data_IF_965146510904
#
_entry.id   IF_965146510904
#
_cell.length_a   1.000
_cell.length_b   1.000
_cell.length_c   1.000
_cell.angle_alpha   90.00
_cell.angle_beta   90.00
_cell.angle_gamma   90.00
#
_symmetry.space_group_name_H-M   'P 1'
#
loop_
_entity.id
_entity.type
_entity.pdbx_description
1 polymer ?
#
# COMPACT_ATOMS: atom_id res chain seq x y z
N UNK A 1 2.52 32.28 -29.39
CA UNK A 1 1.60 32.22 -28.06
C UNK A 1 0.89 30.49 -28.24
N UNK A 2 1.33 29.49 -27.94
CA UNK A 2 0.61 28.14 -28.23
C UNK A 2 -0.23 28.17 -26.59
N UNK A 3 -1.48 28.24 -27.08
CA UNK A 3 -2.22 28.16 -25.49
C UNK A 3 -2.25 26.52 -25.65
N UNK A 4 -1.54 25.95 -24.13
CA UNK A 4 -1.41 24.67 -23.84
C UNK A 4 -2.41 24.57 -23.21
N UNK A 5 -3.39 23.66 -23.84
CA UNK A 5 -4.78 23.00 -23.12
C UNK A 5 -4.99 22.52 -22.27
N UNK A 6 -5.80 22.97 -21.07
CA UNK A 6 -5.64 22.51 -19.57
C UNK A 6 -6.06 21.14 -19.86
N UNK A 7 -5.17 20.14 -19.66
CA UNK A 7 -5.34 18.94 -19.33
C UNK A 7 -6.78 18.63 -19.26
N UNK A 8 -7.74 17.92 -19.90
CA UNK A 8 -9.42 17.66 -19.68
C UNK A 8 -9.18 17.14 -18.16
N UNK A 9 -9.98 17.53 -17.45
CA UNK A 9 -10.12 17.50 -15.87
C UNK A 9 -11.02 15.84 -15.95
N UNK A 10 -10.55 15.21 -14.65
CA UNK A 10 -10.70 13.74 -14.94
C UNK A 10 -12.67 13.65 -14.22
N UNK A 11 -12.97 12.42 -15.33
CA UNK A 11 -14.32 12.90 -15.56
C UNK A 11 -15.21 12.53 -13.31
N UNK A 12 -16.17 13.15 -13.33
CA UNK A 12 -16.07 13.51 -12.03
C UNK A 12 -16.23 12.21 -11.08
N UNK A 13 -16.58 11.02 -11.75
CA UNK A 13 -16.74 9.54 -10.73
C UNK A 13 -15.07 9.54 -10.18
N UNK A 14 -14.13 9.15 -11.24
CA UNK A 14 -12.95 9.53 -11.15
C UNK A 14 -12.72 10.65 -10.27
N UNK A 15 -12.67 11.76 -10.07
CA UNK A 15 -12.30 12.60 -9.14
C UNK A 15 -13.25 12.30 -7.65
N UNK A 16 -14.21 12.12 -7.71
CA UNK A 16 -14.47 11.66 -6.54
C UNK A 16 -13.69 9.99 -5.67
N UNK A 17 -13.66 9.57 -6.71
CA UNK A 17 -13.20 7.72 -6.37
C UNK A 17 -11.17 8.40 -5.62
N UNK A 18 -10.69 9.60 -6.40
CA UNK A 18 -9.44 9.52 -6.29
C UNK A 18 -9.02 10.66 -4.63
N UNK A 19 -10.18 11.52 -4.61
CA UNK A 19 -10.44 11.68 -3.34
C UNK A 19 -10.57 11.10 -2.45
N UNK A 20 -11.68 10.06 -2.34
CA UNK A 20 -12.06 9.04 -1.64
C UNK A 20 -11.23 7.89 -1.30
N UNK A 21 -9.98 8.72 -0.45
CA UNK A 21 -8.73 7.68 0.10
C UNK A 21 -9.50 5.85 0.70
N UNK A 22 -10.62 6.23 1.39
CA UNK A 22 -10.78 4.92 2.29
C UNK A 22 -11.60 3.95 0.74
N UNK A 23 -12.26 4.26 0.62
CA UNK A 23 -12.80 3.56 -0.91
C UNK A 23 -12.07 3.16 -2.14
N UNK A 24 -11.04 4.31 -1.88
CA UNK A 24 -10.24 3.69 -3.24
C UNK A 24 -9.01 2.76 -2.79
N UNK A 25 -8.42 2.62 -1.57
CA UNK A 25 -7.91 1.74 -0.95
C UNK A 25 -8.27 0.37 -0.86
N UNK A 26 -9.77 0.10 -0.51
CA UNK A 26 -10.45 -1.00 -0.33
C UNK A 26 -10.59 -1.65 -1.43
N UNK A 27 -11.11 -1.18 -3.11
CA UNK A 27 -11.22 -1.09 -4.23
C UNK A 27 -9.94 -1.80 -4.34
N UNK A 28 -8.90 -1.04 -4.43
CA UNK A 28 -7.56 -1.52 -5.55
C UNK A 28 -6.71 -2.85 -4.50
N UNK A 29 -7.21 -2.85 -3.36
CA UNK A 29 -6.73 -4.28 -2.34
C UNK A 29 -7.60 -4.81 -2.69
N UNK A 30 -9.06 -5.28 -2.84
CA UNK A 30 -9.58 -6.34 -3.25
C UNK A 30 -9.62 -6.79 -4.22
N UNK A 31 -9.41 -6.04 -5.59
CA UNK A 31 -9.44 -6.25 -6.85
C UNK A 31 -8.65 -6.40 -7.09
N UNK A 32 -7.54 -5.79 -6.77
CA UNK A 32 -5.90 -6.45 -7.19
C UNK A 32 -5.84 -7.85 -6.67
N UNK A 33 -6.19 -7.57 -5.32
CA UNK A 33 -5.75 -9.22 -4.87
C UNK A 33 -6.92 -10.44 -5.84
N UNK A 34 -7.80 -10.23 -6.24
CA UNK A 34 -8.79 -10.88 -6.82
C UNK A 34 -8.37 -11.40 -8.31
N UNK A 35 -7.52 -9.94 -9.08
CA UNK A 35 -6.83 -9.97 -10.33
C UNK A 35 -5.47 -10.76 -10.04
N UNK A 36 -4.74 -10.48 -9.14
CA UNK A 36 -3.58 -11.33 -9.19
C UNK A 36 -3.40 -12.85 -9.13
N UNK A 37 -5.29 -12.89 -7.97
CA UNK A 37 -5.28 -14.85 -7.63
C UNK A 37 -5.81 -14.87 -9.12
N UNK A 38 -6.33 -14.63 -9.91
CA UNK A 38 -7.19 -15.06 -11.84
C UNK A 38 -5.46 -15.40 -12.09
N UNK A 39 -4.72 -14.04 -12.29
CA UNK A 39 -3.67 -13.86 -13.41
C UNK A 39 -2.62 -15.33 -12.74
N UNK A 40 -2.76 -15.35 -11.70
CA UNK A 40 -1.62 -16.57 -11.07
C UNK A 40 -2.13 -18.02 -11.10
N UNK A 41 -3.50 -18.40 -11.87
CA UNK A 41 -4.42 -19.60 -11.84
C UNK A 41 -3.66 -19.83 -13.53
N UNK A 42 -2.71 -19.24 -14.08
CA UNK A 42 -2.02 -19.39 -15.72
C UNK A 42 -0.74 -19.80 -15.58
N UNK A 43 -0.29 -19.45 -13.67
CA UNK A 43 1.39 -19.93 -13.66
C UNK A 43 1.15 -21.86 -13.89
N UNK A 44 2.39 -22.10 -14.07
CA UNK A 44 2.61 -23.37 -14.42
C UNK A 44 2.18 -24.40 -13.14
N UNK A 45 0.94 -25.13 -13.26
CA UNK A 45 0.67 -26.26 -12.02
C UNK A 45 1.79 -27.51 -11.50
N UNK A 46 1.75 -27.81 -10.85
CA UNK A 46 2.40 -29.04 -10.20
C UNK A 46 1.92 -30.36 -10.36
N UNK A 47 1.74 -31.45 -11.96
CA UNK A 47 1.25 -32.01 -11.91
C UNK A 47 0.70 -33.22 -10.56
N UNK A 48 0.39 -34.03 -10.38
CA UNK A 48 -0.48 -34.80 -9.38
C UNK A 48 1.41 -35.59 -8.89
N UNK A 49 2.04 -35.60 -9.86
CA UNK A 49 3.34 -36.87 -9.78
C UNK A 49 4.95 -35.44 -9.74
N UNK A 50 4.23 -33.92 -9.74
CA UNK A 50 5.62 -33.59 -9.55
C UNK A 50 6.77 -34.13 -7.96
N UNK A 51 7.94 -33.30 -8.60
CA UNK A 51 8.81 -33.49 -7.11
C UNK A 51 8.57 -32.40 -6.39
N UNK A 52 8.63 -33.12 -5.22
CA UNK A 52 8.54 -32.01 -3.81
C UNK A 52 8.97 -30.39 -4.50
N UNK A 53 10.51 -30.35 -5.02
CA UNK A 53 10.65 -29.08 -5.36
C UNK A 53 10.27 -28.61 -6.46
N UNK A 54 9.64 -29.15 -7.40
CA UNK A 54 9.04 -28.46 -8.60
C UNK A 54 7.80 -28.03 -7.59
N UNK A 55 6.91 -28.61 -6.91
CA UNK A 55 5.37 -28.34 -6.30
C UNK A 55 6.15 -26.55 -5.60
N UNK A 56 7.43 -26.86 -4.71
CA UNK A 56 7.68 -25.65 -3.83
C UNK A 56 7.40 -24.55 -4.80
N UNK A 57 8.30 -25.00 -6.26
CA UNK A 57 8.85 -23.59 -7.05
C UNK A 57 7.53 -23.20 -7.95
N UNK A 58 6.65 -24.09 -8.01
CA UNK A 58 5.34 -23.86 -8.55
C UNK A 58 4.19 -22.76 -7.21
N UNK A 59 4.09 -23.49 -6.47
CA UNK A 59 3.85 -22.16 -5.52
C UNK A 59 4.04 -21.09 -5.14
N UNK A 60 5.45 -21.05 -5.02
CA UNK A 60 6.41 -19.85 -5.26
C UNK A 60 6.06 -18.94 -6.31
N UNK A 61 5.99 -19.26 -7.47
CA UNK A 61 5.77 -18.63 -8.91
C UNK A 61 4.13 -18.13 -8.33
N UNK A 62 3.43 -19.33 -8.62
CA UNK A 62 1.72 -19.15 -8.17
C UNK A 62 1.84 -17.78 -7.32
N UNK A 63 2.10 -17.64 -6.05
CA UNK A 63 1.96 -16.71 -4.92
C UNK A 63 3.05 -15.50 -5.69
N UNK A 64 4.24 -15.40 -6.46
CA UNK A 64 4.81 -14.13 -7.21
C UNK A 64 3.90 -13.32 -7.51
N UNK A 65 2.87 -13.76 -8.18
CA UNK A 65 2.48 -13.39 -9.67
C UNK A 65 1.08 -12.83 -8.66
N UNK A 66 0.51 -13.64 -7.73
CA UNK A 66 -0.58 -13.07 -6.98
C UNK A 66 0.02 -11.45 -6.47
N UNK A 67 0.64 -11.99 -5.21
CA UNK A 67 1.53 -10.92 -4.39
C UNK A 67 2.39 -9.09 -5.32
N UNK A 68 2.69 -9.68 -6.30
CA UNK A 68 3.17 -8.96 -7.43
C UNK A 68 1.95 -7.56 -7.78
N UNK A 69 0.84 -8.47 -8.48
CA UNK A 69 -0.33 -7.95 -8.87
C UNK A 69 -0.74 -6.67 -7.60
N UNK A 70 -0.94 -7.76 -6.64
CA UNK A 70 -1.45 -7.00 -5.22
C UNK A 70 -0.88 -5.88 -5.11
N UNK A 71 0.45 -5.96 -4.45
CA UNK A 71 1.57 -5.00 -4.25
C UNK A 71 1.20 -3.56 -5.02
N UNK A 72 1.26 -3.90 -6.30
CA UNK A 72 1.43 -3.07 -7.40
C UNK A 72 0.15 -1.78 -7.62
N UNK A 73 -1.08 -2.78 -7.24
CA UNK A 73 -2.44 -2.00 -6.94
C UNK A 73 -2.41 -1.02 -6.31
N UNK A 74 -2.10 -1.50 -5.20
CA UNK A 74 -2.29 -0.94 -3.85
C UNK A 74 -1.06 0.54 -4.03
N UNK A 75 0.01 0.66 -4.50
CA UNK A 75 0.91 1.23 -4.65
C UNK A 75 0.53 2.39 -5.47
N UNK A 76 0.14 2.42 -6.85
CA UNK A 76 -0.87 2.60 -7.95
C UNK A 76 -2.13 3.83 -7.39
N UNK A 77 -2.44 2.49 -6.60
CA UNK A 77 -3.79 4.03 -5.71
C UNK A 77 -3.13 4.35 -4.89
N UNK A 78 -2.29 4.36 -4.04
CA UNK A 78 -1.36 5.91 -3.03
C UNK A 78 -0.85 6.46 -4.00
N UNK A 79 -0.24 6.03 -5.17
CA UNK A 79 0.15 7.53 -5.83
C UNK A 79 -0.70 8.28 -6.37
N UNK A 80 -1.53 7.61 -7.01
CA UNK A 80 -2.92 8.43 -8.04
C UNK A 80 -3.26 9.09 -6.60
N UNK A 81 -3.92 8.73 -5.37
CA UNK A 81 -4.65 9.27 -4.22
C UNK A 81 -3.58 10.73 -4.30
N UNK A 82 -2.41 10.40 -3.87
CA UNK A 82 -1.29 12.15 -3.80
C UNK A 82 -0.92 12.33 -4.55
N UNK A 83 -1.48 12.43 -6.26
CA UNK A 83 -1.55 13.14 -7.53
C UNK A 83 0.01 13.17 -7.40
N UNK A 84 0.82 11.98 -7.60
CA UNK A 84 2.11 11.74 -7.85
C UNK A 84 2.38 11.10 -9.20
N UNK A 85 3.46 11.31 -10.09
CA UNK A 85 4.08 11.02 -11.03
C UNK A 85 4.50 9.92 -11.02
N UNK A 86 3.43 8.31 -11.18
CA UNK A 86 3.88 7.20 -11.36
C UNK A 86 4.98 6.82 -12.23
N UNK A 87 6.21 6.65 -11.67
CA UNK A 87 7.37 6.58 -12.21
C UNK A 87 7.81 5.04 -12.54
N UNK A 88 7.92 4.61 -13.53
CA UNK A 88 7.97 3.28 -14.24
C UNK A 88 8.92 2.60 -13.57
N UNK A 89 9.95 3.20 -13.27
CA UNK A 89 10.85 2.38 -11.94
C UNK A 89 10.37 2.65 -10.95
N UNK A 90 9.65 2.99 -10.27
CA UNK A 90 8.98 2.94 -9.10
C UNK A 90 7.89 1.58 -9.03
N UNK A 91 7.35 1.16 -10.04
CA UNK A 91 6.59 0.35 -10.47
C UNK A 91 7.19 -0.93 -10.22
N UNK A 92 8.36 -1.08 -11.62
CA UNK A 92 8.98 -2.21 -10.86
C UNK A 92 9.44 -2.87 -10.34
N UNK A 93 10.20 -1.75 -9.45
CA UNK A 93 10.74 -2.00 -8.46
C UNK A 93 9.36 -2.85 -7.15
N UNK A 94 8.23 -2.20 -7.43
CA UNK A 94 7.21 -2.82 -6.19
C UNK A 94 6.43 -4.43 -7.11
N UNK A 95 6.62 -4.45 -8.32
CA UNK A 95 6.18 -5.53 -8.93
C UNK A 95 7.27 -6.36 -8.41
N UNK A 96 8.80 -6.06 -8.42
CA UNK A 96 9.76 -7.13 -8.05
C UNK A 96 9.80 -7.62 -6.89
N UNK A 97 9.86 -6.39 -5.77
CA UNK A 97 9.99 -7.06 -4.31
C UNK A 97 8.48 -7.67 -3.95
N UNK A 98 7.01 -7.13 -4.78
CA UNK A 98 6.25 -8.08 -4.15
C UNK A 98 6.10 -9.40 -5.02
N UNK A 99 6.62 -9.95 -5.71
CA UNK A 99 6.86 -10.88 -6.60
C UNK A 99 7.96 -11.75 -5.62
N UNK A 100 9.45 -11.36 -5.14
CA UNK A 100 10.23 -12.08 -4.64
C UNK A 100 9.53 -12.13 -3.33
N UNK A 101 8.38 -11.31 -2.53
CA UNK A 101 7.96 -11.80 -1.33
C UNK A 101 7.04 -12.32 -1.37
N UNK A 102 6.04 -12.85 -2.42
CA UNK A 102 5.18 -13.78 -3.00
C UNK A 102 6.08 -15.11 -3.08
N UNK A 103 6.85 -15.33 -3.49
CA UNK A 103 7.42 -16.25 -4.26
C UNK A 103 8.64 -16.98 -2.68
N UNK A 104 8.88 -15.91 -2.13
CA UNK A 104 9.61 -16.67 -0.24
C UNK A 104 8.19 -17.02 0.37
N UNK A 105 7.42 -16.22 0.81
CA UNK A 105 6.04 -16.87 1.37
C UNK A 105 5.24 -18.40 0.87
N UNK A 106 5.29 -18.55 -0.31
CA UNK A 106 4.65 -19.48 -0.93
C UNK A 106 5.71 -20.76 -0.87
N UNK A 107 7.11 -20.24 -1.01
CA UNK A 107 7.73 -21.50 -1.26
C UNK A 107 8.26 -22.19 0.45
N UNK A 108 8.04 -21.04 1.38
CA UNK A 108 7.82 -21.55 2.75
C UNK A 108 6.74 -22.28 2.99
N UNK A 109 5.61 -21.51 2.55
CA UNK A 109 4.58 -22.11 2.83
C UNK A 109 4.64 -23.88 2.44
N UNK A 110 4.62 -24.26 1.41
CA UNK A 110 4.54 -25.11 0.23
C UNK A 110 5.71 -26.53 1.24
N UNK A 111 6.65 -25.61 1.57
CA UNK A 111 8.09 -26.30 2.33
C UNK A 111 7.33 -26.86 3.92
N UNK A 112 6.81 -25.95 4.57
CA UNK A 112 6.01 -25.68 5.56
C UNK A 112 4.81 -27.29 5.85
N UNK A 113 4.08 -27.26 4.45
CA UNK A 113 3.04 -28.35 4.35
C UNK A 113 3.62 -29.35 4.27
N UNK A 114 5.07 -29.73 3.25
CA UNK A 114 5.34 -31.33 3.22
C UNK A 114 5.90 -31.48 4.33
N UNK A 115 6.02 -31.27 5.67
CA UNK A 115 6.49 -31.78 6.24
C UNK A 115 5.26 -32.17 7.88
N UNK A 116 5.12 -33.37 8.39
CA UNK A 116 4.01 -33.70 8.82
C UNK A 116 4.28 -32.97 10.62
N UNK A 117 4.02 -31.84 10.67
CA UNK A 117 3.85 -31.38 12.28
C UNK A 117 2.30 -31.66 12.46
N UNK A 118 2.36 -32.51 13.38
CA UNK A 118 0.99 -32.65 14.62
C UNK A 118 -0.46 -32.95 13.33
N UNK A 119 -1.40 -33.16 14.40
CA UNK A 119 -2.57 -33.70 13.75
C UNK A 119 -2.77 -32.99 11.75
N UNK A 120 -3.59 -33.72 11.33
CA UNK A 120 -4.08 -32.86 10.24
C UNK A 120 -4.64 -32.05 10.03
N UNK A 121 -5.54 -31.94 10.95
CA UNK A 121 -6.51 -30.29 11.34
C UNK A 121 -5.54 -29.39 11.79
N UNK A 122 -5.07 -29.94 12.88
CA UNK A 122 -3.54 -28.57 12.61
C UNK A 122 -2.78 -27.84 11.76
N UNK A 123 -2.63 -28.86 10.88
CA UNK A 123 -1.90 -28.23 9.52
C UNK A 123 -2.74 -27.79 9.07
N UNK A 124 -4.05 -27.74 8.41
CA UNK A 124 -5.23 -27.32 7.82
C UNK A 124 -5.30 -25.54 8.20
N UNK A 125 -5.89 -25.66 9.73
CA UNK A 125 -6.21 -24.55 10.06
C UNK A 125 -5.07 -23.68 10.78
N UNK A 126 -3.92 -24.17 10.98
CA UNK A 126 -3.22 -23.44 12.06
C UNK A 126 -1.66 -22.67 11.00
N UNK A 127 -1.07 -23.97 10.39
CA UNK A 127 -0.05 -23.75 9.62
C UNK A 127 -0.13 -23.13 8.24
N UNK A 128 -1.74 -23.60 7.97
CA UNK A 128 -2.40 -22.67 6.69
C UNK A 128 -2.10 -21.28 7.00
N UNK A 129 -3.02 -20.75 8.08
CA UNK A 129 -3.21 -19.23 8.32
C UNK A 129 -1.98 -18.50 8.88
N UNK A 130 -0.54 -19.12 9.53
CA UNK A 130 0.00 -18.80 9.46
C UNK A 130 0.96 -18.42 8.42
N UNK A 131 0.68 -19.35 7.33
CA UNK A 131 1.76 -18.82 6.33
C UNK A 131 1.22 -17.73 5.10
N UNK A 132 -0.19 -18.12 5.35
CA UNK A 132 -0.75 -16.72 4.36
C UNK A 132 -0.53 -15.28 5.71
N UNK A 133 -0.42 -15.31 6.81
CA UNK A 133 0.02 -13.88 7.37
C UNK A 133 1.49 -14.34 7.48
N UNK A 134 2.58 -15.13 7.08
CA UNK A 134 4.30 -14.70 6.23
C UNK A 134 3.58 -13.71 5.33
N UNK A 135 2.95 -14.56 4.27
CA UNK A 135 2.40 -13.43 3.00
C UNK A 135 2.11 -12.01 3.30
N UNK A 136 1.35 -11.92 3.77
CA UNK A 136 0.52 -10.42 4.25
C UNK A 136 1.82 -9.86 5.20
N UNK A 137 2.30 -10.36 5.70
CA UNK A 137 3.70 -9.04 6.71
C UNK A 137 4.50 -8.69 5.57
N UNK A 138 5.04 -9.87 4.95
CA UNK A 138 6.18 -9.68 4.41
C UNK A 138 5.55 -8.00 2.89
N UNK A 139 4.24 -8.03 2.10
CA UNK A 139 3.47 -7.20 1.97
C UNK A 139 3.47 -6.15 2.42
N UNK A 140 3.16 -5.76 3.77
CA UNK A 140 2.54 -4.96 4.75
C UNK A 140 4.09 -4.60 4.60
N UNK A 141 5.14 -4.89 4.70
CA UNK A 141 6.76 -4.33 5.18
C UNK A 141 6.98 -3.87 3.81
N UNK A 142 6.85 -4.51 2.97
CA UNK A 142 6.98 -4.15 1.26
C UNK A 142 5.95 -2.94 1.17
N UNK A 143 5.06 -2.31 1.24
CA UNK A 143 4.01 -1.54 1.63
C UNK A 143 4.36 -0.03 2.04
N UNK A 144 4.99 -0.53 3.14
CA UNK A 144 5.41 0.48 4.69
C UNK A 144 6.01 1.52 3.75
N UNK A 145 6.93 1.14 3.20
CA UNK A 145 8.27 1.92 2.61
C UNK A 145 7.50 3.43 1.71
N UNK A 146 7.08 3.52 0.93
CA UNK A 146 6.33 4.55 0.54
C UNK A 146 5.79 5.56 1.06
N UNK A 147 5.26 4.88 2.61
CA UNK A 147 4.36 5.48 3.15
C UNK A 147 4.57 6.49 4.22
N UNK A 148 5.47 7.41 4.31
CA UNK A 148 6.28 8.13 5.69
C UNK A 148 5.47 8.09 6.87
N UNK A 149 6.03 7.86 7.72
CA UNK A 149 6.05 7.57 9.29
C UNK A 149 5.20 6.84 9.52
N UNK A 150 5.02 5.69 8.35
CA UNK A 150 4.39 4.19 8.79
C UNK A 150 5.21 3.51 10.05
N UNK A 151 6.48 3.26 9.82
CA UNK A 151 7.53 2.21 9.85
C UNK A 151 7.50 1.01 9.63
N UNK A 152 8.19 0.09 9.82
CA UNK A 152 8.34 -1.49 9.01
C UNK A 152 7.65 -2.48 10.25
N UNK A 153 7.75 -1.93 11.41
CA UNK A 153 7.33 -2.82 12.29
C UNK A 153 5.58 -3.39 12.13
N UNK A 154 5.15 -1.88 12.10
CA UNK A 154 3.58 -1.47 12.11
C UNK A 154 3.17 -2.38 10.66
N UNK A 155 3.88 -2.19 9.33
CA UNK A 155 3.50 -2.18 8.14
C UNK A 155 3.44 -4.35 8.09
N UNK A 156 4.55 -4.81 8.70
CA UNK A 156 4.47 -6.04 9.16
C UNK A 156 3.36 -6.80 10.07
N UNK A 157 3.48 -6.21 10.88
CA UNK A 157 2.12 -6.51 11.84
C UNK A 157 0.78 -6.52 10.94
N UNK A 158 0.59 -5.06 10.59
CA UNK A 158 -0.90 -5.10 9.90
C UNK A 158 -0.72 -5.79 9.10
N UNK A 159 0.15 -6.19 8.23
CA UNK A 159 0.29 -7.47 7.02
C UNK A 159 0.02 -8.61 7.31
N UNK A 160 0.45 -8.88 8.81
CA UNK A 160 0.59 -10.15 9.18
C UNK A 160 -0.98 -10.72 9.31
N UNK A 161 -1.74 -9.43 10.24
CA UNK A 161 -3.36 -9.58 10.61
C UNK A 161 -4.38 -9.82 9.32
N UNK A 162 -3.83 -9.07 8.20
CA UNK A 162 -4.49 -9.40 6.80
C UNK A 162 -3.94 -10.43 6.42
N UNK A 163 -2.90 -11.22 6.41
CA UNK A 163 -2.62 -12.67 5.96
C UNK A 163 -3.84 -13.58 6.74
N UNK A 164 -3.65 -13.52 8.00
CA UNK A 164 -3.94 -14.38 8.92
C UNK A 164 -5.87 -14.14 8.17
N UNK A 165 -6.26 -13.15 8.09
CA UNK A 165 -7.66 -12.75 7.69
C UNK A 165 -8.34 -13.43 6.09
N UNK A 166 -7.33 -13.26 5.49
CA UNK A 166 -6.99 -13.36 4.05
C UNK A 166 -7.36 -15.32 3.75
N UNK A 167 -6.44 -15.80 5.15
CA UNK A 167 -6.29 -17.23 5.17
C UNK A 167 -7.51 -18.02 5.70
N UNK A 168 -8.12 -17.36 6.67
CA UNK A 168 -9.26 -17.75 7.16
C UNK A 168 -10.64 -17.75 5.90
N UNK A 169 -10.48 -16.57 5.16
CA UNK A 169 -11.39 -16.53 4.14
C UNK A 169 -11.15 -17.28 3.02
N UNK A 170 -9.63 -17.61 2.72
CA UNK A 170 -9.40 -18.94 1.81
C UNK A 170 -10.19 -20.17 2.46
N UNK A 171 -10.07 -20.75 3.76
CA UNK A 171 -10.61 -21.77 4.77
C UNK A 171 -12.28 -21.95 4.57
N UNK A 172 -12.90 -20.50 4.78
CA UNK A 172 -14.17 -20.72 4.53
C UNK A 172 -15.09 -21.05 3.31
N UNK A 173 -14.27 -20.64 2.36
CA UNK A 173 -14.62 -20.31 0.87
C UNK A 173 -14.36 -22.04 0.11
N UNK A 174 -12.79 -22.23 0.64
CA UNK A 174 -12.25 -23.63 -0.05
C UNK A 174 -13.26 -25.07 0.77
N UNK A 175 -14.04 -24.85 1.65
CA UNK A 175 -14.75 -26.12 2.59
C UNK A 175 -15.88 -26.34 1.79
N UNK A 176 -16.15 -25.33 0.37
CA UNK A 176 -17.28 -25.80 -0.18
C UNK A 176 -17.35 -25.03 -1.44
N UNK A 177 -16.56 -24.34 -1.93
CA UNK A 177 -15.84 -23.74 -3.36
C UNK A 177 -14.71 -24.64 -3.82
N UNK A 178 -14.23 -24.51 -5.21
CA UNK A 178 -13.25 -24.82 -5.63
C UNK A 178 -12.03 -24.20 -5.32
N UNK A 179 -10.80 -25.12 -5.23
CA UNK A 179 -9.97 -23.97 -4.65
C UNK A 179 -9.45 -22.93 -5.25
N UNK A 180 -9.91 -22.65 -6.25
CA UNK A 180 -9.66 -21.16 -7.37
C UNK A 180 -10.31 -20.44 -6.34
N UNK A 181 -11.52 -20.42 -6.16
CA UNK A 181 -12.57 -19.68 -5.40
C UNK A 181 -11.89 -19.47 -3.79
N UNK A 182 -11.39 -20.27 -3.30
CA UNK A 182 -10.66 -20.11 -2.27
C UNK A 182 -9.75 -19.11 -1.99
N UNK A 183 -8.75 -19.46 -3.35
CA UNK A 183 -7.62 -18.63 -3.65
C UNK A 183 -8.05 -16.95 -4.03
N UNK A 184 -9.15 -16.72 -4.57
CA UNK A 184 -9.45 -15.38 -5.21
C UNK A 184 -10.37 -15.01 -3.62
N UNK A 185 -10.88 -14.92 -3.16
CA UNK A 185 -11.34 -14.51 -1.99
C UNK A 185 -10.18 -14.62 -0.70
N UNK A 186 -9.46 -15.20 -0.60
CA UNK A 186 -8.28 -15.29 0.21
C UNK A 186 -7.44 -14.07 -0.05
N UNK A 187 -6.89 -14.07 -1.47
CA UNK A 187 -5.99 -12.98 -1.71
C UNK A 187 -6.86 -11.86 -2.02
N UNK A 188 -8.01 -11.70 -2.43
CA UNK A 188 -9.14 -10.52 -2.18
C UNK A 188 -9.13 -10.07 -0.50
N UNK A 189 -9.67 -10.81 -0.36
CA UNK A 189 -9.54 -10.50 1.91
C UNK A 189 -8.28 -9.74 2.12
N UNK A 190 -6.90 -10.49 1.48
CA UNK A 190 -5.75 -10.16 2.53
C UNK A 190 -5.98 -8.74 1.37
N UNK A 191 -5.96 -8.26 0.58
CA UNK A 191 -5.80 -7.11 -0.36
C UNK A 191 -6.74 -6.35 0.22
N UNK A 192 -7.75 -6.58 0.89
CA UNK A 192 -8.88 -5.35 1.13
C UNK A 192 -8.11 -4.94 2.91
N UNK A 193 -8.21 -6.42 3.35
CA UNK A 193 -7.37 -5.72 4.91
C UNK A 193 -6.08 -5.18 4.58
N UNK A 194 -5.31 -5.21 3.90
CA UNK A 194 -3.84 -3.96 3.38
C UNK A 194 -4.55 -2.77 3.20
N UNK A 195 -5.42 -2.53 2.08
CA UNK A 195 -6.10 -1.28 1.99
C UNK A 195 -6.57 -0.60 3.30
N UNK A 196 -7.54 -1.44 3.99
CA UNK A 196 -7.93 -0.94 5.20
C UNK A 196 -6.88 -0.94 6.16
N UNK A 197 -5.25 -1.55 6.54
CA UNK A 197 -4.78 -1.27 7.64
C UNK A 197 -3.76 0.27 7.47
N UNK A 198 -3.72 0.08 5.84
CA UNK A 198 -3.27 2.02 5.18
C UNK A 198 -4.10 3.11 6.15
N UNK A 199 -5.46 2.87 5.90
CA UNK A 199 -6.25 3.90 6.55
C UNK A 199 -6.31 3.97 8.22
N UNK A 200 -6.38 2.91 8.63
CA UNK A 200 -6.38 2.66 10.21
C UNK A 200 -5.31 3.14 11.07
N UNK A 201 -3.91 2.96 10.55
CA UNK A 201 -2.55 2.76 10.90
C UNK A 201 -2.24 4.38 10.80
N UNK A 202 -2.63 5.26 9.36
CA UNK A 202 -2.40 6.74 9.17
C UNK A 202 -3.53 7.37 10.03
N UNK A 203 -4.62 7.20 10.86
CA UNK A 203 -5.66 7.39 11.42
C UNK A 203 -5.09 7.28 13.07
N UNK A 204 -4.66 6.47 13.72
CA UNK A 204 -4.19 5.60 15.06
C UNK A 204 -2.52 6.24 15.18
N UNK A 205 -2.04 6.75 14.28
CA UNK A 205 -0.64 6.76 14.86
C UNK A 205 -0.37 8.37 14.55
N UNK A 206 -0.94 8.86 13.90
CA UNK A 206 -0.44 10.39 13.63
C UNK A 206 -0.80 11.30 14.82
N UNK A 207 0.04 12.04 15.00
CA UNK A 207 0.23 13.27 16.13
C UNK A 207 0.12 14.42 14.97
N UNK A 208 0.24 14.65 13.82
CA UNK A 208 0.25 16.07 13.25
C UNK A 208 -0.27 15.83 11.62
N UNK A 209 -0.86 16.02 10.84
CA UNK A 209 -1.23 16.20 9.31
C UNK A 209 -1.47 17.70 9.12
N UNK A 210 -0.64 17.28 7.62
CA UNK A 210 -0.92 18.83 6.53
C UNK A 210 -2.03 18.32 5.74
N UNK A 211 -3.17 19.08 5.87
CA UNK A 211 -4.28 19.10 4.79
C UNK A 211 -3.14 19.91 3.46
N UNK A 212 -3.32 19.20 2.13
CA UNK A 212 -3.21 19.86 1.26
C UNK A 212 -4.45 19.98 0.50
N UNK A 213 -5.06 21.43 -0.18
CA UNK A 213 -6.15 21.72 -0.46
C UNK A 213 -6.25 22.03 -1.98
N UNK A 214 -6.30 21.49 -2.81
CA UNK A 214 -6.33 21.49 -4.66
C UNK A 214 -7.22 22.56 -5.14
N UNK A 215 -8.53 22.15 -4.79
CA UNK A 215 -9.69 22.16 -5.40
C UNK A 215 -10.43 22.32 -4.15
N UNK A 216 -12.20 22.95 -4.84
CA UNK A 216 -13.06 22.70 -4.06
C UNK A 216 -13.19 21.45 -4.02
N UNK A 217 -13.47 20.42 -2.42
CA UNK A 217 -13.77 19.09 -2.08
C UNK A 217 -12.30 18.09 -3.05
N UNK A 218 -11.33 18.92 -3.20
CA UNK A 218 -10.46 17.56 -3.98
C UNK A 218 -8.96 18.19 -2.46
N UNK A 219 -8.84 17.61 -1.67
CA UNK A 219 -7.86 17.38 0.02
C UNK A 219 -6.78 16.50 -0.53
N UNK A 220 -5.68 16.32 0.15
CA UNK A 220 -4.59 14.90 0.36
C UNK A 220 -4.23 15.32 1.52
N UNK A 221 -4.20 14.42 2.40
CA UNK A 221 -3.27 14.58 3.96
C UNK A 221 -2.23 13.57 4.02
N UNK A 222 -1.18 14.28 4.30
CA UNK A 222 0.02 13.86 4.62
C UNK A 222 0.07 13.71 6.31
N UNK A 223 0.50 12.73 6.68
CA UNK A 223 0.91 12.60 7.88
C UNK A 223 2.48 13.25 8.48
N UNK A 224 2.51 13.82 9.28
CA UNK A 224 3.56 14.56 10.05
C UNK A 224 4.24 13.85 10.86
N UNK A 225 5.93 13.81 10.92
CA UNK A 225 6.67 12.60 12.13
C UNK A 225 7.51 12.87 11.56
N UNK A 226 8.93 11.79 12.42
CA UNK A 226 9.97 12.20 12.33
C UNK A 226 10.44 12.58 10.77
N UNK A 227 10.47 11.95 9.69
CA UNK A 227 10.21 12.88 8.10
C UNK A 227 9.04 13.44 8.05
N UNK A 228 10.22 14.87 7.66
CA UNK A 228 9.64 15.74 7.06
C UNK A 228 8.88 16.22 5.54
N UNK A 229 7.87 16.32 5.25
CA UNK A 229 7.28 16.45 4.13
C UNK A 229 7.60 17.77 3.35
N UNK A 230 7.99 17.26 2.10
CA UNK A 230 8.68 18.25 1.74
C UNK A 230 7.88 18.45 0.01
N UNK A 231 7.91 20.14 0.21
CA UNK A 231 7.47 20.53 -0.57
C UNK A 231 8.09 20.98 -2.15
N UNK A 232 7.58 21.03 -3.85
CA UNK A 232 8.06 21.64 -4.28
C UNK A 232 8.28 20.83 -5.86
N UNK A 233 8.92 21.57 -6.92
CA UNK A 233 8.55 20.86 -8.14
C UNK A 233 9.27 19.97 -8.64
N UNK A 234 9.57 18.97 -7.56
CA UNK A 234 10.84 17.84 -8.12
C UNK A 234 9.85 16.54 -7.42
N UNK A 235 11.14 15.68 -7.07
CA UNK A 235 10.59 14.45 -6.28
C UNK A 235 10.01 14.89 -4.77
N UNK A 236 9.48 15.82 -4.66
CA UNK A 236 8.56 16.19 -2.99
C UNK A 236 7.23 15.72 -3.15
N UNK A 237 7.26 15.68 -1.72
CA UNK A 237 5.93 14.74 -1.39
C UNK A 237 4.65 15.55 -1.84
N UNK A 238 4.59 16.79 -1.56
CA UNK A 238 3.71 17.72 -2.39
C UNK A 238 4.27 18.72 -3.96
N UNK A 239 3.89 17.90 -4.66
CA UNK A 239 4.41 18.35 -6.16
C UNK A 239 3.56 19.75 -6.73
N UNK A 240 4.26 20.78 -7.02
CA UNK A 240 4.02 22.38 -7.43
C UNK A 240 4.63 22.65 -8.82
N UNK A 241 4.01 21.91 -9.61
CA UNK A 241 4.79 22.19 -11.10
C UNK A 241 4.43 24.01 -10.88
N UNK A 242 6.37 24.66 -11.34
CA UNK A 242 6.33 25.65 -11.31
C UNK A 242 7.66 25.87 -9.89
N UNK A 243 7.81 25.29 -9.42
CA UNK A 243 8.22 25.68 -7.99
C UNK A 243 9.52 24.55 -7.87
N UNK A 244 10.76 25.12 -7.61
CA UNK A 244 12.10 24.76 -7.29
C UNK A 244 12.11 23.52 -6.42
N UNK A 245 12.93 22.12 -6.98
CA UNK A 245 12.76 21.20 -6.04
C UNK A 245 13.06 21.03 -4.82
N UNK A 246 12.24 20.59 -4.01
CA UNK A 246 12.55 21.06 -1.92
C UNK A 246 12.45 22.51 -1.61
N UNK A 247 11.26 23.14 -1.97
CA UNK A 247 11.35 24.67 -2.25
C UNK A 247 11.05 24.77 -0.80
N UNK A 248 10.05 24.25 -0.30
CA UNK A 248 10.35 24.18 1.33
C UNK A 248 9.74 22.29 2.39
N UNK A 249 9.75 22.38 3.34
CA UNK A 249 9.62 21.49 4.00
C UNK A 249 8.59 21.61 5.30
N UNK A 250 7.55 20.85 5.87
CA UNK A 250 6.97 20.92 7.06
C UNK A 250 7.81 19.20 7.45
N UNK A 251 8.29 20.24 8.93
CA UNK A 251 8.68 19.18 9.89
C UNK A 251 8.55 19.32 11.17
N UNK A 252 7.83 17.90 11.68
CA UNK A 252 7.72 17.70 13.20
C UNK A 252 8.33 16.92 14.18
N UNK A 253 8.69 17.95 15.11
CA UNK A 253 9.78 17.51 15.73
C UNK A 253 9.77 18.00 17.32
N UNK A 254 10.27 17.04 18.13
CA UNK A 254 9.26 17.77 20.00
C UNK A 254 8.63 18.39 19.71
N UNK A 255 7.05 17.51 19.52
CA UNK A 255 6.15 18.48 19.16
C UNK A 255 5.75 19.58 18.85
N UNK A 256 6.64 20.19 18.11
CA UNK A 256 6.49 21.29 17.30
C UNK A 256 6.74 21.04 15.92
N UNK A 257 5.68 21.62 15.03
CA UNK A 257 5.34 21.35 13.42
C UNK A 257 6.06 22.88 13.28
N UNK A 258 6.96 23.28 12.77
CA UNK A 258 7.78 24.14 11.44
C UNK A 258 7.99 23.72 10.29
N UNK A 259 7.82 24.83 9.77
CA UNK A 259 7.64 25.26 8.11
C UNK A 259 9.23 25.35 8.24
N UNK A 260 10.19 24.81 7.14
CA UNK A 260 11.37 25.03 6.70
C UNK A 260 11.67 25.43 5.42
N UNK A 261 11.74 27.02 5.09
CA UNK A 261 12.24 27.00 3.88
C UNK A 261 13.78 26.91 3.73
N UNK A 262 13.81 26.31 2.25
CA UNK A 262 15.32 25.60 2.03
C UNK A 262 15.64 26.94 1.83
N UNK A 263 15.62 27.93 0.36
CA UNK A 263 16.48 28.64 0.57
C UNK A 263 16.64 29.53 1.72
N UNK A 264 16.55 30.09 2.36
CA UNK A 264 17.07 30.84 3.77
C UNK A 264 17.09 30.26 4.97
N UNK A 265 16.60 28.66 5.15
CA UNK A 265 16.75 28.08 6.36
C UNK A 265 16.07 28.77 7.76
N UNK A 266 14.75 30.07 7.12
CA UNK A 266 13.90 30.35 7.97
C UNK A 266 13.49 28.73 8.97
N UNK A 267 12.55 28.86 9.70
CA UNK A 267 12.15 28.35 10.50
C UNK A 267 10.96 28.93 11.02
N UNK A 268 9.44 28.76 10.47
CA UNK A 268 8.21 29.06 11.03
C UNK A 268 7.49 28.50 12.07
N UNK A 269 7.43 28.41 13.27
CA UNK A 269 6.65 27.45 14.21
C UNK A 269 5.28 27.68 13.77
N UNK A 270 4.37 26.68 13.83
CA UNK A 270 2.82 26.33 13.25
C UNK A 270 2.34 25.75 14.15
N UNK A 271 0.84 25.92 14.33
CA UNK A 271 0.15 25.79 14.89
C UNK A 271 -1.62 24.66 14.35
N UNK A 272 -1.85 23.79 15.43
CA UNK A 272 -3.56 23.86 14.53
C UNK A 272 -3.83 24.81 14.14
N UNK A 273 -4.55 24.54 12.96
CA UNK A 273 -5.48 25.57 12.27
C UNK A 273 -4.26 26.34 11.34
N UNK A 274 -3.32 26.52 11.74
CA UNK A 274 -2.07 27.41 10.57
C UNK A 274 -2.67 27.04 8.98
N UNK A 275 -2.21 28.37 8.54
CA UNK A 275 -2.97 28.25 6.86
C UNK A 275 -1.68 29.00 6.30
N UNK A 276 -1.04 28.04 5.24
CA UNK A 276 -0.09 28.47 4.64
C UNK A 276 -0.59 29.00 3.24
N UNK A 277 -0.19 29.69 2.35
CA UNK A 277 -0.25 29.65 0.85
C UNK A 277 0.95 29.71 0.47
N UNK A 278 1.19 28.78 -0.85
CA UNK A 278 1.78 28.61 -2.01
C UNK A 278 1.91 28.62 -3.09
N UNK A 279 2.19 29.92 -4.00
CA UNK A 279 1.61 29.87 -4.78
C UNK A 279 0.06 29.76 -5.18
N UNK A 280 -0.66 29.08 -5.77
CA UNK A 280 -2.16 28.71 -5.68
C UNK A 280 -2.84 27.76 -4.15
N UNK A 281 -1.49 26.97 -4.01
CA UNK A 281 -2.33 25.87 -2.99
C UNK A 281 -2.38 26.51 -1.51
N UNK A 282 -3.78 25.79 -1.16
CA UNK A 282 -3.38 26.34 0.39
C UNK A 282 -3.59 24.80 1.19
N UNK A 283 -2.19 25.02 2.12
CA UNK A 283 -2.46 24.31 3.25
C UNK A 283 -2.82 24.51 4.74
N UNK A 284 -3.32 23.64 5.10
CA UNK A 284 -3.97 23.51 7.15
C UNK A 284 -3.14 22.41 7.26
N UNK A 285 -2.50 22.95 8.48
CA UNK A 285 -2.43 22.35 9.64
C UNK A 285 -2.82 21.99 10.79
N UNK A 286 -3.33 20.27 10.54
CA UNK A 286 -3.84 19.77 11.71
C UNK A 286 -2.88 19.15 13.18
N UNK A 287 -3.04 19.69 14.47
CA UNK A 287 -2.58 18.51 14.78
C UNK A 287 -3.34 18.03 16.15
N UNK A 288 -3.22 16.63 16.43
CA UNK A 288 -3.89 15.78 17.14
C UNK A 288 -3.58 16.62 18.86
N UNK A 289 -4.55 16.92 19.51
CA UNK A 289 -5.06 16.91 21.10
C UNK A 289 -4.10 16.23 21.33
#
# INVERSE_FOLDING_TARGET
>A
MSSTAQPAGLPPALAALRSNKPLLFLLAGALGGAAGSVLAEFAPGGGRDAQPLALVIATGIWSAIAASVLSTALFVAGEWHQRRDIRPRSVQNILLFGALAGFGSGAVAQAAFSVSIGPAAFHAIVVRTACWALMGALLGALLSRPVPNLGLLRGLVAGAMGGGLGGIGFLLVGAVLPDAMGRLVGIGTLGLALGLAMIVVEKLFREASLEVIWAPNETTNFNLGAQAVTIGGGEDHVFVRGLPPRFASIAFANGVIEYVETATGKRTPLKDGSRLEIGRLNLVIHAAK
#
